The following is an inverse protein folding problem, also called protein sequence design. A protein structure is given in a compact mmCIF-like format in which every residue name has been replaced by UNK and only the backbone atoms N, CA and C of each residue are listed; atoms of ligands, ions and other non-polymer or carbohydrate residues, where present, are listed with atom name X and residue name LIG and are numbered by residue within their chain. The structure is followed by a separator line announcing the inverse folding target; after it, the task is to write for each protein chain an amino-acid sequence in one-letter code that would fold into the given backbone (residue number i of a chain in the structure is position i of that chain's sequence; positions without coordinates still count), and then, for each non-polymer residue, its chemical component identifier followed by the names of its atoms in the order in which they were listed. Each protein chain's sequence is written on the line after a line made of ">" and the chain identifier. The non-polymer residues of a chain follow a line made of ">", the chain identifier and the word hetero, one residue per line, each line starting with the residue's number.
data_IF_239348580821
#
_entry.id   IF_239348580821
#
_cell.length_a   1.000
_cell.length_b   1.000
_cell.length_c   1.000
_cell.angle_alpha   90.00
_cell.angle_beta   90.00
_cell.angle_gamma   90.00
#
_symmetry.space_group_name_H-M   'P 1'
#
loop_
_entity.id
_entity.type
_entity.pdbx_description
1 polymer ?
#
# COMPACT_ATOMS: atom_id res chain seq x y z
N UNK A 1 -5.95 5.93 3.08
CA UNK A 1 -4.78 6.12 3.11
C UNK A 1 -4.07 7.39 2.80
N UNK A 2 -3.26 7.83 3.39
CA UNK A 2 -3.00 9.03 3.05
C UNK A 2 -1.10 8.63 3.42
N UNK A 3 -0.19 9.97 2.88
CA UNK A 3 1.25 9.76 3.00
C UNK A 3 1.86 9.55 3.61
N UNK A 4 1.12 9.93 5.37
CA UNK A 4 1.60 9.59 6.37
C UNK A 4 2.21 7.85 6.39
N UNK A 5 0.49 7.88 6.15
CA UNK A 5 0.05 5.86 6.56
C UNK A 5 0.62 5.37 5.88
N UNK A 6 1.15 5.50 4.23
CA UNK A 6 1.72 4.97 3.40
C UNK A 6 3.42 5.11 4.24
N UNK A 7 4.01 5.91 4.33
CA UNK A 7 4.94 6.01 4.92
C UNK A 7 5.32 5.18 5.89
N UNK A 8 4.62 5.12 6.95
CA UNK A 8 5.09 4.80 8.48
C UNK A 8 4.88 3.09 8.30
N UNK A 9 3.57 2.80 7.59
CA UNK A 9 3.76 1.57 7.25
C UNK A 9 3.87 0.26 5.96
N UNK A 10 5.12 1.05 5.43
CA UNK A 10 5.37 0.83 4.22
C UNK A 10 5.80 -0.37 4.33
N UNK A 11 6.56 -1.05 5.46
CA UNK A 11 7.72 -1.62 5.64
C UNK A 11 6.78 -3.13 5.00
N UNK A 12 5.33 -2.96 6.02
CA UNK A 12 4.68 -4.00 5.59
C UNK A 12 3.84 -4.10 4.59
N UNK A 13 3.43 -2.82 4.32
CA UNK A 13 2.24 -2.50 3.07
C UNK A 13 3.04 -3.10 1.94
N UNK A 14 4.24 -3.34 1.84
CA UNK A 14 4.59 -3.66 0.49
C UNK A 14 5.28 -4.62 0.36
N UNK A 15 5.56 -5.28 1.42
CA UNK A 15 5.49 -6.86 1.40
C UNK A 15 3.98 -7.35 0.93
N UNK A 16 2.50 -7.10 1.24
CA UNK A 16 1.50 -7.40 0.88
C UNK A 16 1.17 -7.25 -0.34
N UNK A 17 1.65 -5.59 -0.85
CA UNK A 17 1.16 -5.24 -2.28
C UNK A 17 1.62 -6.44 -3.05
N UNK A 18 3.29 -6.48 -2.78
CA UNK A 18 3.91 -7.45 -3.95
C UNK A 18 3.03 -8.75 -3.78
N UNK A 19 2.58 -9.33 -3.09
CA UNK A 19 1.69 -10.44 -2.91
C UNK A 19 0.64 -10.52 -3.79
N UNK A 20 0.15 -9.67 -3.41
CA UNK A 20 -1.62 -9.48 -4.16
C UNK A 20 -1.43 -8.99 -5.68
N UNK A 21 -0.54 -7.82 -5.93
CA UNK A 21 -0.45 -7.31 -7.12
C UNK A 21 1.27 -7.38 -7.75
N UNK A 22 1.55 -8.81 -8.15
CA UNK A 22 2.86 -9.12 -8.28
C UNK A 22 3.68 -8.57 -10.10
N UNK A 23 2.87 -7.45 -10.24
CA UNK A 23 3.51 -6.72 -11.52
C UNK A 23 4.32 -5.47 -10.91
N UNK A 24 4.29 -5.29 -9.62
CA UNK A 24 4.85 -4.73 -8.59
C UNK A 24 6.21 -5.28 -8.21
N UNK A 25 7.77 -5.07 -8.78
CA UNK A 25 8.48 -5.31 -8.46
C UNK A 25 9.52 -4.86 -7.64
N UNK A 26 10.45 -5.79 -7.31
CA UNK A 26 11.29 -4.99 -6.14
C UNK A 26 12.06 -3.65 -6.67
N UNK A 27 12.56 -3.21 -7.95
CA UNK A 27 12.99 -2.12 -7.92
C UNK A 27 11.26 -1.03 -7.79
N UNK A 28 10.69 -0.94 -8.16
CA UNK A 28 9.14 -0.46 -8.53
C UNK A 28 8.98 -0.12 -6.87
N UNK A 29 8.93 -0.68 -6.00
CA UNK A 29 8.94 -0.60 -5.01
C UNK A 29 9.78 0.05 -3.78
N UNK A 30 11.20 -0.20 -4.25
CA UNK A 30 12.38 0.75 -3.86
C UNK A 30 12.08 2.06 -4.32
N UNK A 31 11.60 2.52 -5.10
CA UNK A 31 11.44 3.38 -6.00
C UNK A 31 10.46 4.62 -5.19
N UNK A 32 9.26 3.75 -5.02
CA UNK A 32 8.12 3.94 -4.10
C UNK A 32 9.18 4.39 -2.76
N UNK A 33 9.43 3.83 -2.09
CA UNK A 33 9.77 4.00 -0.65
C UNK A 33 9.08 4.86 0.06
N UNK A 34 7.59 4.44 0.19
CA UNK A 34 6.52 5.11 1.19
C UNK A 34 6.00 6.61 0.49
N UNK A 35 6.65 6.89 -0.57
CA UNK A 35 6.28 8.50 -0.87
C UNK A 35 4.59 7.93 -1.87
N UNK A 36 3.49 8.79 -1.49
CA UNK A 36 2.39 8.45 -1.85
C UNK A 36 2.30 9.09 -3.56
N UNK A 37 3.06 10.02 -4.15
CA UNK A 37 2.75 10.55 -5.08
C UNK A 37 3.36 9.19 -6.00
N UNK A 38 4.36 8.74 -5.56
CA UNK A 38 5.19 7.60 -6.57
C UNK A 38 4.73 6.66 -6.88
N UNK A 39 3.79 6.36 -5.42
CA UNK A 39 2.62 4.76 -5.27
C UNK A 39 1.81 5.00 -6.50
N UNK A 40 1.07 6.39 -6.18
CA UNK A 40 0.09 6.45 -7.78
C UNK A 40 0.54 6.64 -8.51
N UNK A 41 1.67 6.64 -9.29
CA UNK A 41 2.09 6.74 -10.54
C UNK A 41 2.38 5.87 -10.60
N UNK A 42 2.87 4.62 -10.08
CA UNK A 42 3.56 3.07 -10.44
C UNK A 42 2.64 2.09 -10.39
N UNK A 43 0.99 2.77 -9.65
CA UNK A 43 -0.07 1.95 -10.23
C UNK A 43 -0.76 2.38 -10.88
N UNK A 44 -0.62 3.62 -11.55
CA UNK A 44 -1.09 4.23 -13.11
C UNK A 44 -0.58 3.21 -13.97
N UNK A 45 1.07 2.86 -13.95
CA UNK A 45 1.83 2.48 -14.82
C UNK A 45 1.78 1.17 -15.20
N UNK A 46 1.50 0.55 -13.62
CA UNK A 46 1.41 -1.30 -13.55
C UNK A 46 0.15 -1.94 -13.45
N UNK A 47 -1.21 -1.00 -13.32
CA UNK A 47 -2.38 -1.56 -13.05
C UNK A 47 -3.21 -0.05 -14.04
N UNK A 48 -3.06 0.58 -14.64
CA UNK A 48 -3.85 1.60 -15.33
C UNK A 48 -5.41 1.30 -14.71
N UNK A 49 -5.54 0.63 -15.88
CA UNK A 49 -7.43 0.07 -15.90
C UNK A 49 -7.67 -0.45 -14.44
N UNK A 50 -7.04 -1.30 -13.76
CA UNK A 50 -7.37 -1.67 -12.14
C UNK A 50 -6.86 -0.65 -11.30
N UNK A 51 -6.35 0.40 -11.26
CA UNK A 51 -5.91 1.33 -10.63
C UNK A 51 -6.52 1.58 -8.87
N UNK A 52 -8.25 1.74 -9.71
CA UNK A 52 -8.85 2.08 -8.48
C UNK A 52 -9.29 0.58 -7.74
N UNK A 53 -9.23 -0.52 -8.19
CA UNK A 53 -9.31 -1.84 -7.19
C UNK A 53 -8.24 -1.94 -6.18
N UNK A 54 -6.74 -1.28 -6.92
CA UNK A 54 -5.74 -1.23 -6.05
C UNK A 54 -6.05 -0.44 -4.94
N UNK A 55 -6.34 1.25 -5.28
CA UNK A 55 -6.18 2.22 -4.26
C UNK A 55 -7.74 1.60 -3.20
N UNK A 56 -8.44 1.00 -3.76
CA UNK A 56 -9.70 0.92 -2.58
C UNK A 56 -8.83 -0.42 -1.35
N UNK A 57 -8.31 -1.39 -2.30
CA UNK A 57 -7.57 -2.76 -1.34
C UNK A 57 -6.87 -1.60 -0.15
N UNK A 58 -5.96 -1.05 -0.96
CA UNK A 58 -5.10 -0.03 0.09
C UNK A 58 -5.22 0.27 0.85
N UNK A 59 -6.44 1.32 0.89
CA UNK A 59 -7.04 2.14 1.60
C UNK A 59 -7.72 1.15 2.73
N UNK A 60 -8.43 -0.35 2.66
CA UNK A 60 -9.05 -1.04 3.42
C UNK A 60 -7.91 -1.82 3.75
N UNK A 61 -6.71 -1.89 3.39
CA UNK A 61 -5.72 -2.54 3.91
C UNK A 61 -5.06 -1.45 4.95
N UNK A 62 -5.02 -0.63 4.73
CA UNK A 62 -4.64 1.09 5.90
C UNK A 62 -5.21 1.20 7.28
N UNK A 63 -6.62 1.33 6.53
CA UNK A 63 -7.43 0.89 7.67
C UNK A 63 -7.45 -0.18 8.52
N UNK A 64 -7.60 -1.37 8.16
CA UNK A 64 -7.09 -2.45 9.11
C UNK A 64 -6.07 -2.58 10.37
N UNK A 65 -5.25 -1.99 9.39
CA UNK A 65 -3.97 -2.00 9.92
C UNK A 65 -3.67 -1.11 11.07
N UNK A 66 -4.87 -0.13 11.26
CA UNK A 66 -4.78 0.91 12.10
C UNK A 66 -4.09 0.61 13.23
N UNK A 67 -3.69 0.55 14.54
CA UNK A 67 -3.14 0.54 15.43
C UNK A 67 -4.10 0.33 16.35
N UNK A 68 -4.92 0.29 16.24
CA UNK A 68 -4.90 -0.09 17.48
C UNK A 68 -5.46 -0.69 17.47
N UNK A 69 -5.52 -1.19 16.48
CA UNK A 69 -6.16 -1.51 17.20
C UNK A 69 -5.87 -2.03 17.89
N UNK A 70 -5.97 -2.01 18.03
CA UNK A 70 -5.61 -2.76 18.54
C UNK A 70 -6.06 -3.38 18.89
N UNK A 71 -5.93 -3.09 19.22
CA UNK A 71 -6.36 -3.71 19.53
C UNK A 71 -7.08 -4.69 19.33
N UNK A 72 -6.63 -4.41 20.07
CA UNK A 72 -7.17 -5.44 19.83
C UNK A 72 -7.19 -5.68 20.44
N UNK A 73 -7.05 -5.72 20.60
CA UNK A 73 -7.04 -6.64 21.01
C UNK A 73 -7.06 -7.31 20.96
N UNK A 74 -7.31 -6.46 21.27
CA UNK A 74 -8.14 -7.29 21.74
C UNK A 74 -8.13 -8.25 21.97
N UNK A 75 -8.42 -7.96 21.99
CA UNK A 75 -8.34 -8.92 22.58
C UNK A 75 -8.18 -9.47 22.80
#
# INVERSE_FOLDING_TARGET
>A
MNADQLKGKWMQFKGELKQKYGKFTDDDLQQIEGNYDKFLGKAQERYGDKKDELMKWADQWHQRSAPEAVGEKSR
#
